data_IF_098451747139
#
_entry.id   IF_098451747139
#
_cell.length_a   1.000
_cell.length_b   1.000
_cell.length_c   1.000
_cell.angle_alpha   90.00
_cell.angle_beta   90.00
_cell.angle_gamma   90.00
#
_symmetry.space_group_name_H-M   'P 1'
#
loop_
_entity.id
_entity.type
_entity.pdbx_description
1 polymer ?
#
# COMPACT_ATOMS: atom_id res chain seq x y z
N UNK A 1 1.96 31.51 -20.28
CA UNK A 1 1.85 30.18 -19.09
C UNK A 1 0.21 29.19 -19.96
N UNK A 2 0.29 28.58 -20.54
CA UNK A 2 -0.56 27.17 -21.22
C UNK A 2 -0.80 26.78 -20.08
N UNK A 3 -2.41 27.39 -20.30
CA UNK A 3 -3.98 26.66 -19.96
C UNK A 3 -4.33 26.61 -21.26
N UNK A 4 -4.52 25.71 -21.94
CA UNK A 4 -5.42 25.40 -23.35
C UNK A 4 -4.75 24.26 -24.09
N UNK A 5 -5.58 23.25 -23.57
CA UNK A 5 -5.94 21.60 -24.58
C UNK A 5 -6.24 21.23 -23.33
N UNK A 6 -7.60 20.93 -22.60
CA UNK A 6 -8.74 19.85 -22.27
C UNK A 6 -9.74 20.40 -22.90
N UNK A 7 -10.24 21.17 -23.58
CA UNK A 7 -11.09 21.64 -24.05
C UNK A 7 -11.35 21.01 -25.73
N UNK A 8 -11.39 19.54 -26.06
CA UNK A 8 -12.57 19.10 -27.20
C UNK A 8 -12.63 17.68 -26.50
N UNK A 9 -13.47 18.03 -25.26
CA UNK A 9 -14.43 16.43 -24.95
C UNK A 9 -15.89 17.76 -24.54
N UNK A 10 -16.62 17.11 -25.31
CA UNK A 10 -18.40 17.86 -25.12
C UNK A 10 -18.23 19.11 -26.03
N UNK A 11 -18.21 19.32 -26.81
CA UNK A 11 -19.45 19.99 -27.81
C UNK A 11 -19.46 19.30 -29.23
N UNK A 12 -20.87 19.05 -29.69
CA UNK A 12 -21.22 19.12 -30.98
C UNK A 12 -22.09 17.90 -31.05
N UNK A 13 -23.11 17.84 -30.56
CA UNK A 13 -24.81 17.55 -30.86
C UNK A 13 -25.50 18.27 -31.31
N UNK A 14 -25.60 19.40 -32.36
CA UNK A 14 -26.35 20.12 -32.30
C UNK A 14 -26.40 21.21 -33.34
N UNK A 15 -26.58 21.23 -34.76
CA UNK A 15 -26.69 21.99 -35.96
C UNK A 15 -26.80 20.94 -37.29
N UNK A 16 -27.42 19.57 -37.27
CA UNK A 16 -27.95 18.85 -38.35
C UNK A 16 -29.00 19.66 -39.09
N UNK A 17 -29.42 21.11 -39.11
CA UNK A 17 -30.13 21.60 -40.20
C UNK A 17 -29.88 22.56 -41.62
N UNK A 18 -29.96 21.78 -42.73
CA UNK A 18 -30.40 22.91 -44.04
C UNK A 18 -29.29 23.77 -44.74
N UNK A 19 -28.41 23.69 -45.64
CA UNK A 19 -29.05 24.34 -46.61
C UNK A 19 -28.21 23.61 -48.02
N UNK A 20 -28.98 23.00 -49.17
CA UNK A 20 -28.77 22.82 -50.47
C UNK A 20 -27.91 23.77 -51.15
N UNK A 21 -26.97 23.30 -51.61
CA UNK A 21 -26.51 24.38 -52.79
C UNK A 21 -24.86 23.34 -53.20
N UNK A 22 -25.18 23.01 -54.55
CA UNK A 22 -23.89 22.12 -55.64
C UNK A 22 -22.39 22.89 -55.46
N UNK A 23 -21.64 22.08 -55.03
CA UNK A 23 -19.89 22.55 -55.49
C UNK A 23 -19.05 21.67 -55.00
N UNK A 24 -17.74 20.70 -55.30
CA UNK A 24 -17.08 19.80 -54.55
C UNK A 24 -16.29 20.20 -53.20
N UNK A 25 -17.66 20.17 -52.76
CA UNK A 25 -17.45 20.27 -50.37
C UNK A 25 -16.79 18.73 -50.51
N UNK A 26 -17.46 17.55 -51.28
CA UNK A 26 -17.44 16.59 -51.24
C UNK A 26 -15.59 15.56 -50.44
N UNK A 27 -14.79 16.52 -51.18
CA UNK A 27 -13.06 15.56 -51.23
C UNK A 27 -12.54 16.43 -50.05
N UNK A 28 -13.04 18.02 -49.24
CA UNK A 28 -12.79 18.33 -48.02
C UNK A 28 -13.17 17.84 -46.95
N UNK A 29 -14.69 17.49 -47.01
CA UNK A 29 -15.43 16.87 -46.15
C UNK A 29 -14.95 15.18 -45.41
N UNK A 30 -14.37 14.94 -46.91
CA UNK A 30 -13.53 13.48 -46.72
C UNK A 30 -12.42 13.67 -46.14
N UNK A 31 -11.38 14.71 -45.98
CA UNK A 31 -10.27 14.48 -45.83
C UNK A 31 -10.09 15.23 -44.24
N UNK A 32 -10.89 16.18 -43.97
CA UNK A 32 -11.50 16.23 -42.42
C UNK A 32 -12.47 15.86 -41.95
N UNK A 33 -13.16 14.31 -42.06
CA UNK A 33 -13.68 13.38 -41.55
C UNK A 33 -12.47 12.36 -41.44
N UNK A 34 -11.47 11.86 -42.33
CA UNK A 34 -10.59 11.01 -42.67
C UNK A 34 -9.49 11.90 -41.31
N UNK A 35 -9.30 13.64 -40.76
CA UNK A 35 -8.67 13.77 -39.96
C UNK A 35 -9.48 13.48 -38.37
N UNK A 36 -10.90 13.57 -38.50
CA UNK A 36 -11.36 12.83 -37.31
C UNK A 36 -11.72 11.92 -37.05
N UNK A 37 -11.80 10.91 -37.61
CA UNK A 37 -10.75 9.89 -37.76
C UNK A 37 -9.58 9.38 -37.17
N UNK A 38 -9.00 10.25 -36.16
CA UNK A 38 -7.90 9.85 -35.36
C UNK A 38 -8.42 8.58 -34.60
N UNK A 39 -8.39 7.78 -35.82
CA UNK A 39 -8.47 5.99 -35.12
C UNK A 39 -8.75 5.20 -34.00
N UNK A 40 -10.18 6.13 -33.44
CA UNK A 40 -10.58 4.91 -32.38
C UNK A 40 -10.42 3.32 -32.54
N UNK A 41 -9.29 2.84 -32.29
CA UNK A 41 -9.47 1.35 -32.61
C UNK A 41 -9.57 1.50 -30.75
N UNK A 42 -10.52 0.39 -30.95
CA UNK A 42 -11.12 -0.39 -29.58
C UNK A 42 -9.86 -1.54 -29.51
N UNK A 43 -9.93 -0.91 -28.22
CA UNK A 43 -8.02 -1.51 -27.21
C UNK A 43 -7.34 -0.97 -26.55
N UNK A 44 -6.37 -1.07 -26.50
CA UNK A 44 -4.99 -0.40 -26.24
C UNK A 44 -4.67 0.83 -27.45
N UNK A 45 -4.80 2.21 -26.37
CA UNK A 45 -4.48 3.43 -27.18
C UNK A 45 -3.53 4.07 -26.17
N UNK A 46 -2.77 4.94 -26.82
CA UNK A 46 -1.74 5.64 -26.10
C UNK A 46 -1.68 7.14 -25.87
N UNK A 47 -1.92 7.80 -25.21
CA UNK A 47 -2.32 10.00 -25.63
C UNK A 47 -1.09 10.23 -24.20
N UNK A 48 -0.26 11.27 -24.55
CA UNK A 48 0.24 11.84 -23.46
C UNK A 48 1.13 10.98 -22.54
N UNK A 49 1.59 9.63 -23.38
CA UNK A 49 2.60 9.09 -22.49
C UNK A 49 1.73 8.00 -21.13
N UNK A 50 0.41 8.18 -21.51
CA UNK A 50 -0.54 7.45 -20.40
C UNK A 50 -1.42 6.13 -21.31
N UNK A 51 -1.25 5.19 -21.24
CA UNK A 51 -2.02 3.76 -21.60
C UNK A 51 -3.92 4.22 -21.08
N UNK A 52 -4.74 3.66 -22.22
CA UNK A 52 -6.03 3.71 -21.90
C UNK A 52 -6.82 2.41 -23.13
N UNK A 53 -7.78 2.35 -22.24
CA UNK A 53 -8.41 0.98 -22.98
C UNK A 53 -9.96 1.78 -23.53
N UNK A 54 -9.97 1.67 -24.44
CA UNK A 54 -11.19 2.07 -25.45
C UNK A 54 -12.39 0.75 -25.71
N UNK A 55 -13.71 0.75 -25.03
CA UNK A 55 -14.47 -0.18 -25.75
C UNK A 55 -15.09 -0.09 -27.04
N UNK A 56 -15.37 -0.82 -27.34
CA UNK A 56 -15.91 -1.08 -29.00
C UNK A 56 -16.99 0.09 -29.54
N UNK A 57 -17.65 0.66 -28.63
CA UNK A 57 -18.49 2.18 -28.41
C UNK A 57 -17.34 3.17 -28.64
N UNK A 58 -16.33 3.47 -28.66
CA UNK A 58 -15.83 3.93 -28.27
C UNK A 58 -15.53 4.88 -26.79
N UNK A 59 -16.09 4.49 -25.75
CA UNK A 59 -16.18 4.66 -24.33
C UNK A 59 -14.75 4.59 -23.99
N UNK A 60 -14.03 5.08 -23.01
CA UNK A 60 -13.25 4.68 -22.05
C UNK A 60 -13.68 3.56 -21.02
N UNK A 61 -12.82 2.38 -20.71
CA UNK A 61 -13.04 1.95 -19.72
C UNK A 61 -12.39 2.41 -18.26
N UNK A 62 -12.61 1.92 -16.93
CA UNK A 62 -12.60 2.20 -15.87
C UNK A 62 -12.82 0.95 -15.15
N UNK A 63 -11.69 0.82 -13.60
CA UNK A 63 -11.71 -0.25 -12.97
C UNK A 63 -10.87 -1.29 -13.55
N UNK A 64 -11.11 -2.40 -13.09
CA UNK A 64 -10.66 -3.94 -13.33
C UNK A 64 -10.49 -4.19 -14.61
N UNK A 65 -9.13 -4.27 -15.35
CA UNK A 65 -9.65 -4.82 -17.37
C UNK A 65 -9.30 -6.39 -17.05
N UNK A 66 -9.77 -7.34 -17.53
CA UNK A 66 -8.67 -8.13 -18.27
C UNK A 66 -9.03 -8.45 -19.07
N UNK A 67 -7.80 -8.80 -20.37
CA UNK A 67 -7.40 -8.87 -21.29
C UNK A 67 -5.94 -9.77 -21.99
N UNK A 68 -6.51 -10.63 -22.40
CA UNK A 68 -5.12 -11.15 -23.07
C UNK A 68 -4.70 -11.92 -22.26
N UNK A 69 -5.51 -12.90 -20.89
CA UNK A 69 -5.20 -13.49 -20.03
C UNK A 69 -4.10 -12.71 -19.11
N UNK A 70 -3.88 -11.24 -18.76
CA UNK A 70 -3.76 -10.20 -17.65
C UNK A 70 -4.59 -9.37 -17.21
N UNK A 71 -4.48 -8.98 -16.04
CA UNK A 71 -5.31 -8.31 -15.12
C UNK A 71 -4.19 -6.79 -15.20
N UNK A 72 -5.18 -5.91 -15.57
CA UNK A 72 -4.86 -4.44 -15.24
C UNK A 72 -6.10 -3.73 -14.45
N UNK A 73 -5.43 -2.42 -14.09
CA UNK A 73 -6.72 -1.80 -13.62
C UNK A 73 -6.50 -0.19 -13.94
N UNK A 74 -7.42 0.21 -14.51
CA UNK A 74 -7.84 1.33 -15.13
C UNK A 74 -8.65 2.70 -14.04
N UNK A 75 -7.81 3.68 -13.75
CA UNK A 75 -8.30 4.36 -12.63
C UNK A 75 -9.52 5.55 -13.22
N UNK A 76 -9.44 6.35 -12.91
CA UNK A 76 -11.07 7.06 -12.72
C UNK A 76 -10.95 7.74 -14.19
N UNK A 77 -10.35 8.37 -14.34
CA UNK A 77 -9.58 8.78 -15.65
C UNK A 77 -9.78 8.00 -16.99
N UNK A 78 -9.98 6.48 -16.81
CA UNK A 78 -9.09 5.74 -17.78
C UNK A 78 -8.12 5.64 -17.97
N UNK A 79 -6.94 6.08 -17.02
CA UNK A 79 -5.85 5.81 -17.15
C UNK A 79 -5.11 4.59 -16.75
N UNK A 80 -4.28 3.83 -17.05
CA UNK A 80 -3.68 2.37 -16.11
C UNK A 80 -2.92 2.52 -15.93
N UNK A 81 -2.89 1.79 -14.46
CA UNK A 81 -2.14 2.37 -13.48
C UNK A 81 -1.38 1.40 -13.34
N UNK A 82 -0.10 2.07 -12.96
CA UNK A 82 1.29 1.16 -12.50
C UNK A 82 1.75 1.19 -11.16
N UNK A 83 2.93 0.74 -10.92
CA UNK A 83 3.07 0.91 -9.21
C UNK A 83 2.15 -0.14 -8.42
N UNK A 84 1.89 0.71 -7.02
CA UNK A 84 1.80 0.66 -5.68
C UNK A 84 0.15 0.93 -5.99
N UNK A 85 -1.04 0.16 -5.92
CA UNK A 85 -2.46 0.81 -5.88
C UNK A 85 -3.24 -0.08 -4.51
N UNK A 86 -4.26 0.65 -4.04
CA UNK A 86 -5.02 0.35 -3.22
C UNK A 86 -6.62 0.12 -4.02
N UNK A 87 -7.63 -0.85 -4.28
CA UNK A 87 -8.30 -0.93 -5.12
C UNK A 87 -9.20 -1.88 -3.72
N UNK A 88 -10.27 -1.14 -3.27
CA UNK A 88 -11.31 -1.83 -2.23
C UNK A 88 -10.80 -2.27 -1.08
N UNK A 89 -9.97 -1.44 -0.65
CA UNK A 89 -9.50 -2.36 0.67
C UNK A 89 -8.53 -3.10 0.67
N UNK A 90 -7.94 -3.60 -0.98
CA UNK A 90 -6.68 -4.59 -0.65
C UNK A 90 -6.02 -3.69 -1.44
N UNK A 91 -4.35 -4.17 -1.65
CA UNK A 91 -3.20 -3.33 -2.12
C UNK A 91 -2.77 -4.18 -3.54
N UNK A 92 -2.55 -3.77 -3.86
CA UNK A 92 -1.76 -4.65 -5.20
C UNK A 92 -1.07 -3.79 -5.98
N UNK A 93 0.27 -4.64 -6.86
CA UNK A 93 1.42 -4.23 -7.62
C UNK A 93 1.37 -4.36 -8.92
N UNK A 94 1.15 -3.56 -9.78
CA UNK A 94 0.92 -3.16 -11.28
C UNK A 94 2.40 -2.73 -11.73
N UNK A 95 2.73 -3.69 -12.63
CA UNK A 95 4.12 -3.66 -13.75
C UNK A 95 3.98 -2.34 -14.29
N UNK A 96 5.32 -1.82 -15.03
CA UNK A 96 5.10 -0.94 -15.98
C UNK A 96 4.60 -0.78 -16.76
N UNK A 97 4.42 -2.28 -17.19
CA UNK A 97 3.50 -2.89 -18.75
C UNK A 97 1.45 -2.96 -17.88
N UNK A 98 1.95 -2.30 -16.81
CA UNK A 98 0.33 -2.23 -16.69
C UNK A 98 0.27 -3.71 -15.74
N UNK A 99 0.37 -4.98 -16.00
CA UNK A 99 0.23 -6.10 -15.58
C UNK A 99 -0.04 -6.19 -14.02
N UNK A 100 -1.04 -6.89 -13.75
CA UNK A 100 -1.30 -7.27 -11.85
C UNK A 100 -0.19 -7.75 -11.61
N UNK A 101 0.67 -8.18 -10.68
CA UNK A 101 1.68 -9.27 -9.66
C UNK A 101 0.68 -10.27 -9.40
N UNK A 102 0.90 -11.36 -9.23
CA UNK A 102 0.50 -12.21 -8.83
C UNK A 102 0.76 -13.49 -8.37
N UNK A 103 2.34 -13.27 -8.01
CA UNK A 103 3.52 -13.55 -7.47
C UNK A 103 4.59 -13.03 -7.00
N UNK A 104 5.76 -13.54 -6.22
CA UNK A 104 7.04 -13.24 -5.40
C UNK A 104 7.19 -11.83 -6.42
N UNK A 105 7.24 -10.53 -5.78
CA UNK A 105 7.81 -9.31 -5.91
C UNK A 105 8.82 -8.72 -4.91
N UNK A 106 10.74 -8.47 -5.76
CA UNK A 106 11.27 -8.07 -4.82
C UNK A 106 11.35 -6.31 -5.81
N UNK A 107 11.56 -5.65 -4.82
CA UNK A 107 11.80 -4.36 -4.72
C UNK A 107 12.96 -3.55 -4.14
N UNK A 108 14.11 -3.17 -4.75
CA UNK A 108 15.00 -2.70 -3.71
C UNK A 108 15.49 -3.74 -2.52
N UNK A 109 14.94 -3.68 -1.06
CA UNK A 109 15.62 -4.45 -0.28
C UNK A 109 14.01 -4.66 0.51
N UNK A 110 13.22 -4.65 -0.49
CA UNK A 110 11.49 -5.40 0.21
C UNK A 110 11.32 -6.79 -0.55
N UNK A 111 10.88 -7.33 -0.06
CA UNK A 111 10.32 -8.48 -0.79
C UNK A 111 8.79 -9.21 -0.07
N UNK A 112 8.32 -9.16 -1.12
CA UNK A 112 6.34 -8.90 -1.36
C UNK A 112 6.13 -10.32 -1.77
N UNK A 113 4.67 -10.88 -0.63
CA UNK A 113 4.11 -11.79 -0.95
C UNK A 113 2.73 -11.83 -1.69
N UNK A 114 1.93 -12.10 -2.48
CA UNK A 114 0.38 -12.02 -2.95
C UNK A 114 0.05 -13.03 -2.59
N UNK A 115 -1.20 -13.07 -2.73
CA UNK A 115 -2.36 -14.00 -2.73
C UNK A 115 -2.55 -14.56 -4.16
N UNK A 116 -3.05 -15.71 -4.49
CA UNK A 116 -3.74 -15.98 -5.79
C UNK A 116 -4.37 -14.98 -6.95
N UNK A 117 -4.76 -13.96 -6.51
CA UNK A 117 -6.08 -12.97 -6.61
C UNK A 117 -4.94 -11.72 -6.84
N UNK A 118 -3.94 -11.27 -6.51
CA UNK A 118 -2.69 -10.25 -6.75
C UNK A 118 -2.89 -9.40 -5.43
N UNK A 119 -3.77 -9.99 -4.51
CA UNK A 119 -3.95 -8.85 -3.25
C UNK A 119 -2.63 -9.00 -2.45
N UNK A 120 -1.60 -7.67 -1.75
CA UNK A 120 -0.89 -8.22 -0.78
C UNK A 120 -1.33 -8.95 0.50
N UNK A 121 -0.39 -9.62 1.06
CA UNK A 121 -0.65 -10.62 2.17
C UNK A 121 0.59 -9.96 3.08
N UNK A 122 1.67 -10.20 2.85
CA UNK A 122 2.82 -9.66 3.44
C UNK A 122 4.18 -9.21 2.65
N UNK A 123 4.90 -8.35 3.61
CA UNK A 123 5.95 -7.66 3.03
C UNK A 123 7.12 -8.38 4.04
N UNK A 124 8.52 -8.25 3.44
CA UNK A 124 9.23 -8.35 4.68
C UNK A 124 11.17 -8.44 3.91
N UNK A 125 11.91 -8.08 4.64
CA UNK A 125 13.16 -7.53 4.07
C UNK A 125 13.72 -8.97 2.89
N UNK A 126 14.51 -8.78 2.07
CA UNK A 126 15.39 -9.33 1.49
C UNK A 126 16.32 -10.52 2.47
N UNK A 127 15.89 -11.48 2.77
CA UNK A 127 17.20 -12.11 3.24
C UNK A 127 18.66 -11.59 3.14
N UNK A 128 19.83 -11.74 3.78
CA UNK A 128 20.92 -11.56 4.20
C UNK A 128 21.67 -10.12 3.40
N UNK A 129 20.31 -8.89 3.15
CA UNK A 129 20.59 -7.77 3.05
C UNK A 129 20.84 -6.45 4.14
N UNK A 130 21.16 -7.48 5.40
CA UNK A 130 21.17 -6.54 6.53
C UNK A 130 19.79 -6.18 7.59
N UNK A 131 18.66 -6.39 7.28
CA UNK A 131 17.18 -6.14 7.95
C UNK A 131 17.20 -4.52 8.17
N UNK A 132 16.57 -4.61 8.85
CA UNK A 132 16.13 -2.96 8.78
C UNK A 132 14.89 -2.79 7.92
N UNK A 133 14.68 -1.31 7.76
CA UNK A 133 13.82 -0.62 6.86
C UNK A 133 13.45 -1.42 5.35
N UNK A 134 12.53 -1.21 4.94
CA UNK A 134 11.80 -1.44 3.59
C UNK A 134 10.51 -0.94 3.15
N UNK A 135 10.22 -0.52 2.59
CA UNK A 135 9.27 -0.17 1.92
C UNK A 135 8.13 -0.95 1.61
N UNK A 136 6.95 -0.60 2.59
CA UNK A 136 5.91 -1.57 3.23
C UNK A 136 4.67 -1.89 1.82
N UNK A 137 4.83 -1.05 0.80
CA UNK A 137 4.03 -0.95 -0.38
C UNK A 137 3.11 -0.02 0.01
N UNK A 138 1.96 -0.35 1.06
CA UNK A 138 0.65 -0.12 1.51
C UNK A 138 0.11 0.44 2.93
N UNK A 139 1.66 1.42 3.11
CA UNK A 139 1.90 2.64 4.38
C UNK A 139 1.69 3.79 3.34
N UNK A 140 0.69 4.92 3.89
CA UNK A 140 0.88 6.24 3.59
C UNK A 140 2.73 6.82 4.75
N UNK A 141 2.90 8.13 4.18
CA UNK A 141 4.48 8.00 3.99
C UNK A 141 4.41 8.82 5.51
N UNK A 142 3.73 8.61 6.88
CA UNK A 142 3.85 8.96 8.01
C UNK A 142 3.43 7.75 8.77
N UNK A 143 2.90 6.84 8.07
CA UNK A 143 3.09 5.31 8.50
C UNK A 143 4.40 4.40 8.04
N UNK A 144 4.87 4.61 6.82
CA UNK A 144 6.13 4.07 6.40
C UNK A 144 7.29 4.79 7.19
N UNK A 145 6.92 5.94 7.72
CA UNK A 145 8.26 6.98 8.12
C UNK A 145 8.40 6.15 10.21
N UNK A 146 7.45 5.60 10.29
CA UNK A 146 7.13 5.06 12.07
C UNK A 146 7.74 3.58 11.58
N UNK A 147 7.30 3.00 10.68
CA UNK A 147 7.63 1.68 10.41
C UNK A 147 9.61 1.48 9.99
N UNK A 148 10.23 2.32 9.28
CA UNK A 148 11.56 2.63 9.03
C UNK A 148 11.93 2.75 10.47
N UNK A 149 11.34 3.87 11.65
CA UNK A 149 12.09 3.85 12.89
C UNK A 149 11.97 3.04 13.71
N UNK A 150 10.99 1.87 13.81
CA UNK A 150 10.57 0.98 14.00
C UNK A 150 11.66 -0.73 13.58
N UNK A 151 12.15 -0.78 12.35
CA UNK A 151 13.08 -1.53 11.56
C UNK A 151 14.19 -1.14 12.14
N UNK A 152 14.40 0.53 11.79
CA UNK A 152 15.89 0.57 12.45
C UNK A 152 16.48 0.34 13.55
N UNK A 153 15.58 0.61 14.75
CA UNK A 153 15.40 0.39 16.19
C UNK A 153 16.00 -1.04 16.32
N UNK A 154 14.63 -2.06 15.74
CA UNK A 154 14.82 -3.24 15.83
C UNK A 154 15.80 -4.45 15.25
N UNK A 155 16.58 -3.55 14.07
CA UNK A 155 17.68 -4.00 13.51
C UNK A 155 19.19 -3.26 14.91
N UNK A 156 19.18 -2.15 14.82
CA UNK A 156 20.19 -2.42 15.78
C UNK A 156 20.22 -3.52 17.05
N UNK A 157 19.14 -3.33 17.71
CA UNK A 157 19.19 -4.39 19.29
C UNK A 157 19.39 -5.50 18.75
N UNK A 158 18.84 -5.77 17.16
CA UNK A 158 19.42 -7.75 16.83
C UNK A 158 20.82 -7.59 17.11
N UNK A 159 21.69 -6.42 16.29
CA UNK A 159 23.20 -6.56 16.47
C UNK A 159 24.02 -6.56 17.51
N UNK A 160 23.08 -5.77 18.30
CA UNK A 160 23.96 -5.87 19.69
C UNK A 160 23.79 -6.55 20.44
N UNK A 161 22.66 -7.47 20.41
CA UNK A 161 22.49 -9.07 20.57
C UNK A 161 23.57 -9.85 20.21
N UNK A 162 24.18 -9.64 18.98
CA UNK A 162 24.28 -10.65 18.13
C UNK A 162 25.91 -10.13 17.36
N UNK A 163 26.66 -9.96 17.81
CA UNK A 163 27.95 -8.53 16.64
C UNK A 163 28.48 -9.69 16.31
N UNK A 164 28.60 -10.84 16.69
CA UNK A 164 29.66 -11.65 15.53
C UNK A 164 28.50 -12.26 14.01
N UNK A 165 27.27 -12.04 13.77
CA UNK A 165 26.53 -12.38 13.01
C UNK A 165 26.43 -10.99 11.79
N UNK A 166 27.21 -9.79 11.68
CA UNK A 166 27.87 -8.80 10.93
C UNK A 166 29.01 -9.38 10.00
N UNK A 167 29.61 -9.74 10.83
CA UNK A 167 31.85 -10.04 10.48
C UNK A 167 31.38 -11.62 10.20
N UNK A 168 30.51 -12.78 9.68
CA UNK A 168 30.87 -13.80 8.75
C UNK A 168 30.07 -14.32 7.91
N UNK A 169 29.61 -12.87 7.20
CA UNK A 169 29.30 -13.29 5.97
C UNK A 169 30.24 -13.48 4.62
N UNK A 170 30.19 -14.93 4.51
CA UNK A 170 31.48 -15.29 3.65
C UNK A 170 30.82 -15.43 2.18
N UNK A 171 28.86 -15.70 1.70
CA UNK A 171 28.41 -16.16 0.84
C UNK A 171 27.68 -17.32 0.33
N UNK A 172 29.04 -17.93 1.12
CA UNK A 172 28.85 -19.60 1.12
C UNK A 172 28.55 -20.59 2.08
N UNK A 173 28.07 -19.53 3.11
CA UNK A 173 27.02 -20.26 4.64
C UNK A 173 25.45 -19.92 4.58
N UNK A 174 24.89 -21.32 4.69
CA UNK A 174 23.70 -21.37 4.54
C UNK A 174 22.94 -20.83 5.61
N UNK A 175 23.35 -19.87 5.80
CA UNK A 175 22.73 -18.60 7.29
C UNK A 175 21.93 -17.85 6.75
N UNK A 176 20.87 -17.88 7.38
CA UNK A 176 20.08 -16.03 7.35
C UNK A 176 20.56 -15.44 8.33
N UNK A 177 21.62 -14.92 8.52
CA UNK A 177 22.39 -13.77 9.57
C UNK A 177 21.94 -12.68 10.15
N UNK A 178 20.34 -12.10 9.08
CA UNK A 178 19.85 -11.18 9.21
C UNK A 178 18.32 -11.39 9.63
N UNK A 179 17.68 -12.72 10.27
CA UNK A 179 16.25 -13.84 10.24
C UNK A 179 15.78 -12.94 10.94
N UNK A 180 15.86 -11.57 12.05
CA UNK A 180 15.02 -11.28 12.99
C UNK A 180 15.36 -9.92 13.13
N UNK A 181 16.34 -9.24 12.28
CA UNK A 181 16.85 -8.02 12.01
C UNK A 181 15.92 -6.82 11.64
N UNK A 182 14.64 -6.95 11.48
CA UNK A 182 13.50 -6.66 10.86
C UNK A 182 11.95 -7.20 11.45
N UNK A 183 11.22 -6.29 10.72
CA UNK A 183 9.45 -6.92 10.90
C UNK A 183 8.82 -7.29 9.71
N UNK A 184 8.32 -8.49 9.75
CA UNK A 184 7.03 -9.03 8.63
C UNK A 184 6.41 -7.92 8.94
N UNK A 185 5.72 -7.00 7.75
CA UNK A 185 4.29 -6.44 7.38
C UNK A 185 3.70 -7.67 7.28
N UNK A 186 2.12 -7.82 8.24
CA UNK A 186 1.44 -8.58 7.71
C UNK A 186 0.10 -7.75 7.36
N UNK A 187 -0.63 -8.01 6.38
CA UNK A 187 -1.58 -7.29 5.98
C UNK A 187 -2.99 -7.46 6.94
N UNK A 188 -3.27 -8.45 7.55
CA UNK A 188 -4.53 -8.72 8.44
C UNK A 188 -4.15 -7.82 9.68
N UNK A 189 -2.85 -7.75 9.83
CA UNK A 189 -2.40 -7.24 11.10
C UNK A 189 -2.60 -5.47 10.75
N UNK A 190 -2.79 -5.36 9.80
CA UNK A 190 -2.74 -3.87 9.00
C UNK A 190 -4.17 -3.69 8.93
N UNK A 191 -5.22 -4.65 9.00
CA UNK A 191 -6.43 -4.48 8.97
C UNK A 191 -7.00 -4.57 10.35
N UNK A 192 -6.78 -5.50 11.17
CA UNK A 192 -6.58 -5.44 12.49
C UNK A 192 -6.42 -4.15 12.94
N UNK A 193 -5.41 -3.59 13.01
CA UNK A 193 -4.81 -2.06 13.40
C UNK A 193 -5.32 -1.00 12.74
N UNK A 194 -6.25 -1.19 11.79
CA UNK A 194 -7.00 -0.10 11.39
C UNK A 194 -8.31 -0.51 11.87
N UNK A 195 -9.49 -1.47 11.82
CA UNK A 195 -10.13 -1.15 12.31
C UNK A 195 -10.51 -0.85 13.92
N UNK A 196 -9.10 -1.54 14.91
CA UNK A 196 -8.98 -0.97 16.10
C UNK A 196 -8.69 0.24 16.26
N UNK A 197 -7.99 1.55 15.32
CA UNK A 197 -8.13 2.71 15.31
C UNK A 197 -9.22 3.14 15.39
N UNK A 198 -10.13 3.01 14.02
CA UNK A 198 -11.35 3.74 13.98
C UNK A 198 -12.61 3.12 15.05
N UNK A 199 -12.24 2.34 15.71
CA UNK A 199 -12.72 1.63 17.17
C UNK A 199 -12.81 2.48 18.54
N UNK A 200 -10.85 3.11 18.55
CA UNK A 200 -10.30 3.72 19.35
C UNK A 200 -10.78 5.02 19.20
N UNK A 201 -10.51 5.61 18.06
CA UNK A 201 -11.47 6.81 17.67
C UNK A 201 -12.61 7.07 17.98
N UNK A 202 -13.13 6.33 17.54
CA UNK A 202 -15.00 6.41 17.86
C UNK A 202 -15.09 6.45 19.19
N UNK A 203 -14.80 5.84 19.90
CA UNK A 203 -15.49 4.90 21.13
C UNK A 203 -14.55 5.05 22.41
N UNK A 204 -13.18 5.22 22.33
CA UNK A 204 -12.53 5.54 22.97
C UNK A 204 -11.13 4.18 23.42
N UNK A 205 -9.94 4.72 24.24
CA UNK A 205 -9.70 3.50 24.37
C UNK A 205 -9.21 3.69 25.65
N UNK A 206 -9.16 2.68 26.77
CA UNK A 206 -8.66 2.53 28.15
C UNK A 206 -8.37 1.02 28.30
N UNK A 207 -7.76 1.01 29.07
CA UNK A 207 -6.56 -0.11 29.30
C UNK A 207 -6.70 -1.37 28.76
N UNK A 208 -6.10 -0.91 27.69
CA UNK A 208 -5.99 -1.95 26.33
C UNK A 208 -7.24 -2.36 25.50
N UNK A 209 -8.37 -2.03 26.16
CA UNK A 209 -9.70 -2.08 25.60
C UNK A 209 -10.31 -0.89 24.65
N UNK A 210 -11.14 -1.50 23.94
CA UNK A 210 -11.92 -0.67 22.79
C UNK A 210 -13.73 -0.96 23.51
N UNK A 211 -14.27 -0.05 23.74
CA UNK A 211 -15.64 -0.46 24.28
C UNK A 211 -16.39 -1.25 23.36
N UNK A 212 -16.94 -2.27 23.95
CA UNK A 212 -18.03 -3.27 22.58
C UNK A 212 -16.82 -4.00 21.94
N UNK A 213 -15.72 -3.75 21.88
CA UNK A 213 -14.63 -5.04 20.98
C UNK A 213 -13.72 -5.84 21.76
N UNK A 214 -13.45 -5.49 23.05
CA UNK A 214 -12.52 -5.64 24.04
C UNK A 214 -10.99 -5.42 23.60
N UNK A 215 -9.94 -6.37 24.04
CA UNK A 215 -8.74 -6.21 23.24
C UNK A 215 -8.23 -6.76 22.35
N UNK A 216 -7.13 -6.61 21.60
CA UNK A 216 -6.94 -7.35 20.60
C UNK A 216 -6.74 -8.54 20.45
N UNK A 217 -6.50 -9.36 21.27
CA UNK A 217 -7.05 -10.66 21.44
C UNK A 217 -8.29 -10.94 21.48
N UNK A 218 -9.43 -10.66 21.67
CA UNK A 218 -10.84 -10.69 21.66
C UNK A 218 -11.13 -10.65 20.32
N UNK A 219 -10.74 -9.65 19.60
CA UNK A 219 -10.57 -9.53 17.82
C UNK A 219 -9.99 -10.27 17.42
N UNK A 220 -8.62 -10.65 17.13
CA UNK A 220 -7.91 -11.71 16.58
C UNK A 220 -8.55 -12.79 16.64
N UNK A 221 -8.95 -13.20 17.81
CA UNK A 221 -9.96 -14.52 18.42
C UNK A 221 -11.14 -14.72 16.79
N UNK A 222 -11.84 -13.75 17.41
CA UNK A 222 -12.76 -13.36 16.55
C UNK A 222 -12.89 -13.16 14.93
N UNK A 223 -11.55 -12.77 14.08
CA UNK A 223 -11.63 -12.76 12.61
C UNK A 223 -10.21 -14.41 12.27
N UNK A 224 -10.75 -15.19 13.60
CA UNK A 224 -9.55 -16.92 13.77
C UNK A 224 -8.34 -16.68 13.20
N UNK A 225 -7.47 -15.13 13.06
CA UNK A 225 -6.39 -15.20 13.06
C UNK A 225 -5.08 -15.12 14.22
N UNK A 226 -4.42 -16.56 14.09
CA UNK A 226 -2.99 -16.54 15.10
C UNK A 226 -3.50 -16.62 16.85
N UNK A 227 -4.96 -16.94 16.98
CA UNK A 227 -5.40 -16.80 18.35
C UNK A 227 -4.86 -16.82 19.99
N UNK A 228 -3.49 -17.71 19.12
CA UNK A 228 -2.86 -17.98 20.76
C UNK A 228 -1.10 -17.17 20.37
N UNK A 229 -0.82 -16.31 19.18
CA UNK A 229 0.33 -15.85 19.33
C UNK A 229 0.43 -14.65 20.60
N UNK A 230 1.37 -14.75 21.19
CA UNK A 230 2.02 -13.24 22.13
C UNK A 230 1.49 -11.70 21.22
N UNK A 231 0.73 -11.22 21.38
CA UNK A 231 0.64 -10.07 20.40
C UNK A 231 0.79 -8.72 21.56
N UNK A 232 1.08 -7.26 21.45
CA UNK A 232 0.69 -6.41 22.19
C UNK A 232 0.62 -5.55 21.10
N UNK A 233 -0.64 -4.24 21.78
CA UNK A 233 -1.08 -3.84 21.23
C UNK A 233 -0.58 -2.25 21.48
N UNK A 234 -0.45 -1.18 20.68
CA UNK A 234 0.23 -0.03 21.03
C UNK A 234 -0.84 1.18 20.08
N UNK A 235 -1.54 1.74 21.07
CA UNK A 235 -2.41 2.80 20.47
C UNK A 235 -2.05 4.39 20.50
N UNK A 236 -1.42 4.97 20.05
CA UNK A 236 -0.85 6.28 19.91
C UNK A 236 -1.17 7.15 19.03
N UNK A 237 -1.29 8.10 20.42
CA UNK A 237 -2.39 9.17 19.69
C UNK A 237 -1.42 10.56 20.16
N UNK A 238 -2.24 11.83 19.04
CA UNK A 238 -1.91 12.97 19.63
C UNK A 238 -0.70 13.48 19.25
N UNK A 239 0.09 12.98 18.63
CA UNK A 239 1.14 13.36 17.37
C UNK A 239 1.58 14.35 16.71
N UNK A 240 2.62 15.06 16.54
CA UNK A 240 3.02 15.80 15.93
C UNK A 240 3.55 15.78 14.52
N UNK A 241 4.04 14.17 14.74
CA UNK A 241 4.71 13.20 13.36
C UNK A 241 5.03 12.32 13.87
N UNK A 242 5.91 11.12 12.95
CA UNK A 242 5.75 9.80 13.15
C UNK A 242 7.13 9.95 14.50
N UNK A 243 8.20 10.71 14.64
CA UNK A 243 9.09 10.60 15.71
C UNK A 243 8.62 10.95 16.61
N UNK A 244 7.68 11.37 16.94
CA UNK A 244 7.21 11.61 18.33
C UNK A 244 6.02 10.41 18.65
N UNK A 245 6.05 9.65 17.93
CA UNK A 245 5.00 8.38 17.78
C UNK A 245 5.88 7.43 18.08
N UNK A 246 7.27 7.31 17.30
CA UNK A 246 8.33 6.50 18.30
C UNK A 246 8.93 6.63 19.00
N UNK A 247 8.99 7.44 20.07
CA UNK A 247 9.40 8.31 21.11
C UNK A 247 8.52 7.61 22.36
N UNK A 248 6.97 8.04 22.00
CA UNK A 248 6.17 7.63 22.15
C UNK A 248 5.93 6.19 22.90
N UNK A 249 6.30 5.02 21.60
CA UNK A 249 6.15 3.61 21.71
C UNK A 249 7.32 3.23 22.32
N UNK A 250 8.30 3.72 22.06
CA UNK A 250 9.57 3.67 23.21
C UNK A 250 9.10 3.53 24.60
N UNK A 251 8.87 4.44 25.07
CA UNK A 251 8.37 5.32 26.10
C UNK A 251 7.81 4.06 27.18
N UNK A 252 6.44 4.05 26.09
CA UNK A 252 5.77 2.72 26.52
C UNK A 252 6.17 1.54 27.04
N UNK A 253 7.01 0.74 26.14
CA UNK A 253 7.86 -0.43 26.30
C UNK A 253 8.87 -0.17 27.54
N UNK A 254 9.33 0.85 27.57
CA UNK A 254 10.32 0.95 28.43
C UNK A 254 9.79 0.79 29.79
N UNK A 255 8.55 1.71 30.19
CA UNK A 255 8.01 1.95 31.18
C UNK A 255 7.71 0.26 32.03
N UNK A 256 7.29 -0.48 30.82
CA UNK A 256 6.20 -2.02 31.04
C UNK A 256 7.64 -2.67 31.22
N UNK A 257 8.33 -2.57 30.49
CA UNK A 257 9.57 -3.16 30.57
C UNK A 257 10.78 -3.53 32.31
N UNK A 258 10.39 -2.14 32.61
CA UNK A 258 11.01 -1.71 33.84
C UNK A 258 10.39 -2.18 35.03
N UNK A 259 9.20 -2.49 35.04
CA UNK A 259 7.73 -3.07 36.20
C UNK A 259 7.56 -3.98 35.96
N UNK A 260 7.69 -4.82 34.95
CA UNK A 260 7.79 -6.53 34.93
C UNK A 260 9.01 -7.40 34.60
N UNK A 261 9.74 -6.57 33.95
CA UNK A 261 10.78 -7.39 33.58
C UNK A 261 10.96 -8.55 32.73
N UNK A 262 9.50 -8.30 31.77
CA UNK A 262 9.03 -9.06 30.62
C UNK A 262 10.06 -8.82 29.39
N UNK A 263 10.04 -9.50 28.67
CA UNK A 263 10.77 -9.67 27.31
C UNK A 263 9.94 -9.43 26.40
N UNK A 264 8.43 -9.74 26.49
CA UNK A 264 7.32 -8.90 25.39
C UNK A 264 7.09 -7.51 25.18
N UNK A 265 8.01 -6.93 26.15
CA UNK A 265 8.41 -5.40 26.10
C UNK A 265 9.86 -5.07 25.09
N UNK A 266 10.42 -5.78 24.58
CA UNK A 266 11.48 -5.23 23.99
C UNK A 266 10.70 -5.78 22.38
N UNK A 267 10.91 -4.91 21.27
CA UNK A 267 10.58 -4.69 20.06
C UNK A 267 11.12 -5.91 19.45
N UNK A 268 12.25 -7.30 19.99
CA UNK A 268 13.23 -8.19 19.59
C UNK A 268 12.02 -9.59 19.63
N UNK A 269 11.09 -9.32 20.66
CA UNK A 269 10.26 -10.68 21.07
C UNK A 269 9.54 -10.87 19.94
N UNK A 270 9.13 -9.67 19.07
CA UNK A 270 8.04 -9.80 17.62
C UNK A 270 8.75 -10.02 16.45
N UNK A 271 7.60 -10.79 15.86
CA UNK A 271 8.56 -11.00 14.56
C UNK A 271 7.71 -10.22 13.63
N UNK A 272 6.38 -10.22 13.67
CA UNK A 272 5.26 -9.33 12.34
C UNK A 272 4.77 -8.54 13.41
N UNK A 273 4.33 -7.15 12.70
CA UNK A 273 4.30 -6.20 12.26
C UNK A 273 2.69 -6.15 12.06
N UNK A 274 1.46 -5.28 11.81
CA UNK A 274 0.96 -4.57 11.16
C UNK A 274 0.33 -3.09 11.90
N UNK A 275 0.02 -2.37 11.11
CA UNK A 275 -0.02 -1.04 11.55
C UNK A 275 -1.29 0.42 10.89
N UNK A 276 -1.48 0.96 11.15
CA UNK A 276 -2.96 2.10 10.32
C UNK A 276 -2.37 3.53 11.38
N UNK A 277 -2.62 3.89 10.40
CA UNK A 277 -2.46 5.76 10.22
C UNK A 277 -3.67 6.31 10.20
N UNK A 278 -4.08 7.33 11.25
CA UNK A 278 -5.17 8.65 10.74
C UNK A 278 -4.69 10.22 11.29
N UNK A 279 -4.75 10.72 10.39
CA UNK A 279 -4.59 12.59 10.53
C UNK A 279 -6.33 12.72 11.29
N UNK A 280 -6.41 13.91 12.07
CA UNK A 280 -7.15 14.35 12.33
C UNK A 280 -6.94 15.56 13.91
N UNK A 281 -7.40 16.48 12.79
CA UNK A 281 -7.07 17.74 13.34
C UNK A 281 -5.59 18.36 13.47
N UNK A 282 -5.02 17.79 12.54
CA UNK A 282 -3.58 17.90 11.93
C UNK A 282 -2.94 17.45 13.26
N UNK A 283 -3.51 16.23 13.75
CA UNK A 283 -2.31 15.20 14.59
C UNK A 283 -2.40 13.87 13.69
N UNK A 284 -1.44 12.86 14.44
CA UNK A 284 -1.08 11.68 13.97
C UNK A 284 -1.60 10.91 15.33
N UNK A 285 -2.43 9.93 14.60
CA UNK A 285 -2.40 8.75 15.77
C UNK A 285 -2.22 7.35 15.04
N UNK A 286 -1.62 6.66 15.74
CA UNK A 286 -1.52 5.27 14.95
C UNK A 286 -1.94 4.38 16.04
N UNK A 287 -2.69 2.97 15.45
CA UNK A 287 -2.45 1.65 16.04
C UNK A 287 -1.19 0.61 15.56
N UNK A 288 -0.61 0.15 16.35
CA UNK A 288 0.32 -0.66 15.73
C UNK A 288 0.21 -2.17 16.74
N UNK A 289 0.22 -2.96 16.23
CA UNK A 289 0.12 -4.30 16.19
C UNK A 289 1.44 -5.33 16.31
N UNK A 290 1.86 -5.69 17.19
CA UNK A 290 2.94 -6.58 16.89
C UNK A 290 2.85 -7.81 17.74
N UNK A 291 3.16 -8.89 16.87
CA UNK A 291 2.94 -10.54 16.91
C UNK A 291 4.19 -11.49 16.81
N UNK A 292 4.19 -12.22 17.83
CA UNK A 292 5.77 -13.09 17.77
C UNK A 292 5.51 -14.06 16.57
#
# INVERSE_FOLDING_TARGET
MRYRRCAVILAMAGALWALEGAGPVTALADEQAQLMTASFIPGWNQAEGRWYWLEQDGNLHRGWLRTEGRSYYMDENGAMVTGWREVDGEWYYFHEDGGMNLGELILDNGKYEFSSQGALVSAGWVENTGGGAYDAGCYDDMAQDLFDQLNEKKKDLYFEEYPDREDEYDGDMHRVYDRYAGFQMDMTLNKAAGHRLDGAMAGGYADDRIPGEGTVNDYLSFINYRRNASCLELYVRDCDDASEAFDKIKEKLDKRFQSMTDRKYSLEYYRRLGMAHREKDGKQYFMVILMR
#
